data_IF_896710749148
#
_entry.id   IF_896710749148
#
_cell.length_a   1.000
_cell.length_b   1.000
_cell.length_c   1.000
_cell.angle_alpha   90.00
_cell.angle_beta   90.00
_cell.angle_gamma   90.00
#
_symmetry.space_group_name_H-M   'P 1'
#
loop_
_entity.id
_entity.type
_entity.pdbx_description
1 polymer ?
#
# COMPACT_ATOMS: atom_id res chain seq x y z
N UNK A 1 -5.72 -13.30 0.39
CA UNK A 1 -4.38 -13.56 -0.42
C UNK A 1 -3.64 -11.72 -0.19
N UNK A 2 -4.14 -10.40 -0.62
CA UNK A 2 -3.37 -9.40 0.21
C UNK A 2 -2.82 -9.39 1.52
N UNK A 3 -3.64 -10.04 2.88
CA UNK A 3 -3.52 -9.66 4.12
C UNK A 3 -2.56 -10.67 4.16
N UNK A 4 -2.49 -11.76 3.33
CA UNK A 4 -1.55 -12.94 3.83
C UNK A 4 0.15 -12.51 3.11
N UNK A 5 0.06 -11.76 2.19
CA UNK A 5 1.28 -10.87 1.61
C UNK A 5 1.62 -10.01 2.89
N UNK A 6 1.12 -9.54 2.95
CA UNK A 6 1.57 -8.22 3.91
C UNK A 6 2.13 -8.58 5.70
N UNK A 7 1.58 -9.88 6.24
CA UNK A 7 1.86 -10.70 7.00
C UNK A 7 3.34 -11.33 6.75
N UNK A 8 3.41 -11.83 5.58
CA UNK A 8 4.53 -12.47 5.22
C UNK A 8 5.90 -11.65 5.28
N UNK A 9 5.60 -10.60 4.49
CA UNK A 9 6.64 -9.62 4.64
C UNK A 9 6.98 -8.87 5.98
N UNK A 10 5.70 -9.10 7.15
CA UNK A 10 6.12 -8.51 8.33
C UNK A 10 7.10 -9.57 9.03
N UNK A 11 6.76 -10.81 8.73
CA UNK A 11 7.12 -11.89 9.61
C UNK A 11 8.97 -12.15 8.71
N UNK A 12 9.02 -11.51 7.61
CA UNK A 12 10.60 -11.82 7.06
C UNK A 12 11.35 -10.28 7.26
N UNK A 13 10.49 -9.52 8.27
CA UNK A 13 11.46 -8.24 8.63
C UNK A 13 11.41 -6.99 7.80
N UNK A 14 10.62 -7.00 6.74
CA UNK A 14 10.27 -6.22 5.84
C UNK A 14 9.44 -4.77 6.73
N UNK A 15 10.21 -3.58 6.27
CA UNK A 15 9.47 -2.56 7.22
C UNK A 15 8.35 -1.62 6.50
N UNK A 16 7.92 -1.75 5.18
CA UNK A 16 7.40 -1.05 4.83
C UNK A 16 6.86 -1.64 3.54
N UNK A 17 5.47 -1.86 2.99
CA UNK A 17 5.27 -2.27 1.74
C UNK A 17 4.79 -0.64 1.21
N UNK A 18 5.22 -0.97 -0.67
CA UNK A 18 4.62 0.14 -1.42
C UNK A 18 3.77 -0.26 -2.53
N UNK A 19 2.66 0.33 -3.31
CA UNK A 19 2.19 -0.17 -4.33
C UNK A 19 1.27 1.46 -5.07
N UNK A 20 1.57 1.11 -6.11
CA UNK A 20 0.82 2.44 -7.01
C UNK A 20 -0.75 2.21 -7.60
N UNK A 21 -1.13 2.84 -7.32
CA UNK A 21 -2.56 2.60 -7.76
C UNK A 21 -3.55 3.84 -9.00
N UNK A 22 -3.76 3.63 -9.85
CA UNK A 22 -4.18 4.78 -10.91
C UNK A 22 -5.33 5.76 -9.70
N UNK A 23 -5.34 6.65 -9.98
CA UNK A 23 -6.34 7.62 -9.69
C UNK A 23 -7.81 7.59 -9.95
N UNK A 24 -8.34 6.81 -11.21
CA UNK A 24 -9.04 6.15 -11.65
C UNK A 24 -9.59 5.26 -11.32
N UNK A 25 -8.84 4.22 -10.56
CA UNK A 25 -9.08 3.24 -9.84
C UNK A 25 -10.15 3.15 -8.70
N UNK A 26 -11.88 2.48 -9.35
CA UNK A 26 -12.57 2.77 -8.02
C UNK A 26 -12.61 1.74 -6.73
N UNK A 27 -11.56 0.68 -6.53
CA UNK A 27 -10.72 0.27 -5.64
C UNK A 27 -9.96 0.83 -4.22
N UNK A 28 -9.66 2.01 -4.75
CA UNK A 28 -8.77 3.07 -3.53
C UNK A 28 -8.88 2.85 -2.52
N UNK A 29 -9.97 2.32 -2.48
CA UNK A 29 -10.91 2.20 -0.22
C UNK A 29 -10.51 1.42 -0.18
N UNK A 30 -10.05 0.16 -1.10
CA UNK A 30 -9.55 -1.10 -0.47
C UNK A 30 -8.44 -1.31 0.25
N UNK A 31 -7.56 -0.77 -0.45
CA UNK A 31 -5.86 -0.47 0.15
C UNK A 31 -5.81 0.52 1.00
N UNK A 32 -6.22 1.48 1.43
CA UNK A 32 -7.35 2.41 2.88
C UNK A 32 -7.37 1.35 3.79
N UNK A 33 -8.58 0.44 3.68
CA UNK A 33 -9.15 -0.44 4.62
C UNK A 33 -8.05 -1.52 4.59
N UNK A 34 -6.84 -1.58 4.22
CA UNK A 34 -6.27 -3.03 4.31
C UNK A 34 -4.81 -1.88 4.81
N UNK A 35 -4.54 -0.56 6.10
CA UNK A 35 -3.76 -0.03 5.83
C UNK A 35 -2.93 1.29 5.22
N UNK A 36 -3.05 0.65 3.69
CA UNK A 36 -2.46 1.69 3.21
C UNK A 36 -2.80 3.45 3.13
N UNK A 37 -1.23 4.05 3.26
CA UNK A 37 -1.69 5.34 3.06
C UNK A 37 -1.28 5.93 2.21
N UNK A 38 -1.96 7.06 1.29
CA UNK A 38 -1.02 7.76 0.06
C UNK A 38 -0.05 8.39 0.63
N UNK A 39 0.94 8.76 -0.29
CA UNK A 39 2.58 9.50 0.23
C UNK A 39 2.68 10.30 -0.95
N UNK A 40 2.32 10.24 -2.06
CA UNK A 40 2.43 10.94 -3.52
C UNK A 40 1.52 10.50 -4.59
N UNK A 41 2.34 11.55 -5.35
CA UNK A 41 1.41 10.83 -6.91
C UNK A 41 3.07 9.90 -7.39
N UNK A 42 2.96 8.99 -8.40
CA UNK A 42 3.36 8.07 -9.38
C UNK A 42 3.99 9.47 -10.25
N UNK A 43 5.08 8.51 -10.85
CA UNK A 43 6.20 8.88 -11.96
C UNK A 43 5.30 10.07 -12.84
N UNK A 44 4.05 9.63 -13.26
CA UNK A 44 3.61 10.27 -13.91
C UNK A 44 2.27 11.17 -13.73
N UNK A 45 1.98 11.31 -12.77
CA UNK A 45 1.29 11.80 -12.18
C UNK A 45 -0.51 11.38 -12.17
N UNK A 46 -0.68 10.18 -12.96
CA UNK A 46 -1.82 9.46 -12.89
C UNK A 46 -1.86 7.99 -12.01
N UNK A 47 -1.30 8.01 -11.05
CA UNK A 47 -1.30 7.09 -10.02
C UNK A 47 -1.12 7.61 -8.42
N UNK A 48 -1.46 7.24 -7.53
CA UNK A 48 -1.34 7.71 -5.99
C UNK A 48 -0.01 6.29 -5.76
N UNK A 49 0.89 6.76 -5.28
CA UNK A 49 1.70 6.01 -4.35
C UNK A 49 1.48 5.81 -3.09
N UNK A 50 0.80 4.80 -2.60
CA UNK A 50 0.55 4.48 -1.19
C UNK A 50 1.41 3.25 -0.62
N UNK A 51 1.35 3.79 0.49
CA UNK A 51 2.43 2.56 1.30
C UNK A 51 2.03 2.21 2.61
N UNK A 52 2.32 0.99 3.34
CA UNK A 52 1.82 0.11 4.33
C UNK A 52 2.80 0.10 5.66
N UNK A 53 2.68 0.68 6.55
CA UNK A 53 3.49 0.52 7.76
C UNK A 53 3.44 -0.94 8.39
N UNK A 54 4.99 -1.68 7.87
CA UNK A 54 4.50 -3.13 8.54
C UNK A 54 5.12 -3.69 10.14
N UNK A 55 5.80 -2.16 10.93
CA UNK A 55 6.57 -2.48 12.13
C UNK A 55 5.98 -1.99 13.00
N UNK A 56 3.98 -1.03 13.04
CA UNK A 56 3.68 -0.50 14.08
C UNK A 56 3.06 -1.47 14.31
N UNK A 57 2.95 -1.93 15.73
CA UNK A 57 2.05 -2.03 16.88
C UNK A 57 2.15 -1.08 17.97
#
# INVERSE_FOLDING_TARGET
>A
MMGRLLDELRDTGYARASLSVQKANPLLHLYERLGFRIVGDGEDGIEWLMVHDLHRR
#
